data_IF_566733470817
#
_entry.id   IF_566733470817
#
_cell.length_a   1.000
_cell.length_b   1.000
_cell.length_c   1.000
_cell.angle_alpha   90.00
_cell.angle_beta   90.00
_cell.angle_gamma   90.00
#
_symmetry.space_group_name_H-M   'P 1'
#
loop_
_entity.id
_entity.type
_entity.pdbx_description
1 polymer ?
#
# COMPACT_ATOMS: atom_id res chain seq x y z
N UNK A 1 -12.00 0.44 3.37
CA UNK A 1 -12.24 0.80 4.13
C UNK A 1 -10.89 0.13 5.29
N UNK A 2 -10.63 -1.24 5.11
CA UNK A 2 -9.25 -1.76 5.69
C UNK A 2 -7.93 -0.93 5.72
N UNK A 3 -7.74 -0.85 4.60
CA UNK A 3 -6.17 0.45 4.15
C UNK A 3 -6.62 1.85 4.53
N UNK A 4 -7.78 1.89 4.78
CA UNK A 4 -8.09 3.83 5.12
C UNK A 4 -7.35 3.38 6.77
N UNK A 5 -8.34 2.56 7.35
CA UNK A 5 -8.11 2.79 9.07
C UNK A 5 -7.05 2.50 9.25
N UNK A 6 -6.13 1.87 8.57
CA UNK A 6 -4.52 1.76 8.36
C UNK A 6 -3.66 2.45 8.03
N UNK A 7 -4.28 3.43 7.05
CA UNK A 7 -3.66 4.78 7.13
C UNK A 7 -3.75 5.80 8.28
N UNK A 8 -4.62 5.96 8.88
CA UNK A 8 -5.04 6.55 9.93
C UNK A 8 -4.82 6.17 11.23
N UNK A 9 -4.60 4.84 11.80
CA UNK A 9 -4.09 4.51 13.05
C UNK A 9 -2.96 3.85 12.99
N UNK A 10 -2.09 3.39 12.26
CA UNK A 10 -0.88 2.42 12.23
C UNK A 10 0.47 3.39 12.49
N UNK A 11 0.90 3.17 13.33
CA UNK A 11 2.31 3.71 13.51
C UNK A 11 3.13 2.69 13.14
N UNK A 12 3.31 1.42 12.58
CA UNK A 12 4.03 0.92 11.66
C UNK A 12 3.32 -0.37 11.08
N UNK A 13 4.04 -0.61 9.67
CA UNK A 13 3.20 -1.34 8.30
C UNK A 13 4.68 -1.89 8.02
N UNK A 14 3.99 -3.87 8.75
CA UNK A 14 4.87 -5.12 7.80
C UNK A 14 4.08 -5.26 6.25
N UNK A 15 5.11 -5.05 5.55
CA UNK A 15 4.67 -5.33 4.44
C UNK A 15 4.58 -6.78 3.82
N UNK A 16 4.02 -7.96 3.34
CA UNK A 16 4.73 -9.00 2.68
C UNK A 16 3.80 -9.46 1.55
N UNK A 17 4.67 -10.48 1.24
CA UNK A 17 4.05 -11.17 -0.32
C UNK A 17 4.71 -12.67 0.04
N UNK A 18 3.41 -13.62 -0.76
CA UNK A 18 3.99 -14.93 -0.65
C UNK A 18 4.51 -15.72 0.52
N UNK A 19 4.37 -14.73 1.56
CA UNK A 19 5.08 -14.88 3.15
C UNK A 19 6.28 -14.80 3.14
N UNK A 20 6.82 -13.83 2.50
CA UNK A 20 7.95 -13.20 2.40
C UNK A 20 8.23 -12.01 3.06
N UNK A 21 8.22 -11.14 4.10
CA UNK A 21 8.63 -9.92 4.24
C UNK A 21 9.23 -9.11 2.87
N UNK A 22 8.55 -8.15 2.76
CA UNK A 22 9.07 -7.20 1.74
C UNK A 22 9.52 -6.30 2.56
N UNK A 23 9.03 -5.21 3.05
CA UNK A 23 9.44 -4.06 3.83
C UNK A 23 8.73 -4.05 5.38
N UNK A 24 9.56 -3.56 6.51
CA UNK A 24 9.11 -3.48 7.49
C UNK A 24 9.42 -2.12 8.32
N UNK A 25 8.24 -0.80 7.87
CA UNK A 25 9.15 0.65 8.70
C UNK A 25 7.91 1.24 9.31
N UNK A 26 8.49 2.36 9.72
CA UNK A 26 6.89 3.09 10.20
C UNK A 26 6.02 3.91 8.99
N UNK A 27 4.74 4.33 9.97
CA UNK A 27 3.77 4.76 8.44
C UNK A 27 4.16 6.21 8.14
N UNK A 28 5.37 6.74 8.16
CA UNK A 28 5.73 8.05 8.10
C UNK A 28 6.97 7.44 7.16
N UNK A 29 7.51 6.77 7.02
CA UNK A 29 8.32 6.20 5.86
C UNK A 29 7.74 5.91 4.48
N UNK A 30 6.50 5.12 4.74
CA UNK A 30 5.08 4.78 3.52
C UNK A 30 4.53 6.42 3.27
N UNK A 31 4.01 7.06 4.15
CA UNK A 31 3.65 8.11 3.30
C UNK A 31 4.16 9.17 2.82
N UNK A 32 6.09 8.82 2.44
CA UNK A 32 7.29 9.83 2.17
C UNK A 32 6.78 9.09 0.72
N UNK A 33 7.21 7.48 0.94
CA UNK A 33 7.47 7.16 -0.60
C UNK A 33 6.12 7.61 -1.42
N UNK A 34 4.96 6.83 -0.59
CA UNK A 34 3.54 7.31 -1.30
C UNK A 34 3.97 9.05 -2.30
N UNK A 35 4.10 9.96 -1.47
CA UNK A 35 4.21 11.25 -2.08
C UNK A 35 5.31 11.07 -3.03
N UNK A 36 6.67 10.68 -3.09
CA UNK A 36 7.61 10.90 -3.24
C UNK A 36 7.52 10.17 -5.21
N UNK A 37 6.58 9.23 -5.26
CA UNK A 37 6.11 8.52 -6.27
C UNK A 37 4.80 8.68 -6.62
N UNK A 38 4.46 9.96 -6.49
CA UNK A 38 2.62 10.55 -6.63
C UNK A 38 1.89 9.30 -6.95
N UNK A 39 1.59 8.49 -5.51
CA UNK A 39 0.49 7.55 -5.82
C UNK A 39 -0.03 8.05 -4.61
N UNK A 40 -1.58 7.74 -4.56
CA UNK A 40 -2.93 7.89 -3.86
C UNK A 40 -2.99 7.06 -2.39
N UNK A 41 -1.98 6.14 -2.49
CA UNK A 41 -2.56 5.88 -0.92
C UNK A 41 -1.58 4.04 -0.84
N UNK A 42 -1.41 3.17 0.54
CA UNK A 42 -0.92 2.53 0.25
C UNK A 42 -1.36 1.25 -0.37
N UNK A 43 -2.37 0.96 -0.87
CA UNK A 43 -3.05 -0.15 -1.89
C UNK A 43 -2.03 0.17 -3.21
N UNK A 44 -1.95 1.38 -3.60
CA UNK A 44 -1.22 1.78 -5.13
C UNK A 44 -0.03 1.52 -4.64
N UNK A 45 0.47 2.04 -3.33
CA UNK A 45 2.01 1.66 -3.13
C UNK A 45 2.38 0.38 -3.41
N UNK A 46 1.50 -0.90 -2.45
CA UNK A 46 1.77 -2.45 -2.51
C UNK A 46 1.87 -2.68 -3.64
N UNK A 47 0.54 -2.28 -4.87
CA UNK A 47 0.75 -2.97 -5.83
C UNK A 47 1.98 -2.40 -6.92
N UNK A 48 2.15 -0.88 -7.10
CA UNK A 48 3.85 -0.32 -7.21
C UNK A 48 5.19 -1.50 -6.30
N UNK A 49 5.21 -2.25 -5.58
CA UNK A 49 6.31 -2.39 -4.64
C UNK A 49 6.14 -4.62 -6.04
N UNK A 50 4.91 -4.26 -5.98
CA UNK A 50 5.14 -6.24 -6.01
C UNK A 50 4.67 -5.96 -7.69
N UNK A 51 4.62 -5.00 -8.68
CA UNK A 51 4.90 -4.97 -9.81
C UNK A 51 3.57 -5.83 -10.45
N UNK A 52 2.35 -5.36 -9.47
CA UNK A 52 0.77 -5.71 -9.90
C UNK A 52 -0.07 -4.52 -10.16
N UNK A 53 -0.83 -4.61 -10.78
CA UNK A 53 -1.52 -3.76 -11.72
C UNK A 53 -3.66 -3.70 -10.60
N UNK A 54 -4.23 -2.64 -10.53
CA UNK A 54 -5.30 -2.76 -9.80
C UNK A 54 -6.18 -3.37 -11.48
N UNK A 55 -6.70 -4.52 -10.59
CA UNK A 55 -7.81 -5.01 -11.23
C UNK A 55 -8.61 -3.82 -11.95
N UNK A 56 -8.94 -3.50 -12.80
CA UNK A 56 -9.83 -2.09 -13.32
C UNK A 56 -11.73 -2.50 -12.57
N UNK A 57 -12.14 -2.57 -11.78
CA UNK A 57 -13.10 -2.67 -11.41
C UNK A 57 -14.17 -2.05 -11.81
N UNK A 58 -14.04 -1.92 -13.14
CA UNK A 58 -15.09 -2.17 -14.55
C UNK A 58 -16.40 -2.72 -13.61
N UNK A 59 -17.15 -2.49 -13.08
CA UNK A 59 -18.52 -2.69 -13.01
C UNK A 59 -18.71 -4.13 -13.91
N UNK A 60 -18.88 -5.05 -13.49
CA UNK A 60 -19.77 -6.41 -14.30
C UNK A 60 -21.22 -6.15 -13.69
N UNK A 61 -21.47 -4.49 -14.36
CA UNK A 61 -23.15 -4.90 -14.47
C UNK A 61 -23.91 -5.89 -15.79
#
# INVERSE_FOLDING_TARGET
HIVSDVEETADYILVMNEGKVLENHAMSYYMKQIEDKELTGLEQYYLHLTGRKLHDTGNEI
#
